data_IF_930547788018
#
_entry.id   IF_930547788018
#
_cell.length_a   1.000
_cell.length_b   1.000
_cell.length_c   1.000
_cell.angle_alpha   90.00
_cell.angle_beta   90.00
_cell.angle_gamma   90.00
#
_symmetry.space_group_name_H-M   'P 1'
#
loop_
_entity.id
_entity.type
_entity.pdbx_description
1 polymer ?
#
# COMPACT_ATOMS: atom_id res chain seq x y z
N UNK A 1 15.44 -6.37 -2.20
CA UNK A 1 15.00 -5.06 -2.20
C UNK A 1 16.33 -4.24 -1.86
N UNK A 2 16.34 -3.68 -0.44
CA UNK A 2 17.42 -2.95 -1.20
C UNK A 2 18.58 -2.76 -2.24
N UNK A 3 19.11 -3.89 -2.66
CA UNK A 3 20.30 -4.00 -2.76
C UNK A 3 19.45 -4.32 -4.52
N UNK A 4 18.08 -4.27 -5.09
CA UNK A 4 17.64 -4.28 -6.15
C UNK A 4 17.22 -5.55 -6.44
N UNK A 5 17.68 -6.49 -6.34
CA UNK A 5 18.04 -8.29 -6.62
C UNK A 5 16.77 -9.10 -6.61
N UNK A 6 15.91 -8.14 -5.53
CA UNK A 6 14.61 -8.87 -5.56
C UNK A 6 13.46 -7.95 -5.42
N UNK A 7 13.10 -7.31 -6.75
CA UNK A 7 12.46 -6.29 -7.09
C UNK A 7 10.90 -6.52 -6.58
N UNK A 8 10.20 -7.85 -6.12
CA UNK A 8 8.79 -7.91 -5.71
C UNK A 8 8.93 -8.73 -4.01
N UNK A 9 8.26 -7.75 -3.22
CA UNK A 9 7.62 -8.53 -1.73
C UNK A 9 6.40 -8.47 -1.48
N UNK A 10 6.07 -9.76 -0.96
CA UNK A 10 5.02 -9.60 -0.44
C UNK A 10 5.02 -9.71 0.96
N UNK A 11 4.14 -9.03 1.75
CA UNK A 11 4.14 -8.59 3.03
C UNK A 11 2.64 -8.41 3.46
N UNK A 12 2.66 -8.72 5.31
CA UNK A 12 1.68 -8.86 5.88
C UNK A 12 2.00 -7.55 6.62
N UNK A 13 0.89 -6.52 7.41
CA UNK A 13 1.45 -5.44 7.86
C UNK A 13 1.81 -5.76 9.42
N UNK A 14 1.97 -6.82 9.75
CA UNK A 14 2.82 -7.34 10.53
C UNK A 14 4.08 -7.48 10.16
N UNK A 15 4.49 -7.89 9.76
CA UNK A 15 6.12 -8.20 8.73
C UNK A 15 6.31 -7.13 8.18
N UNK A 16 5.62 -6.12 7.36
CA UNK A 16 6.37 -4.72 7.11
C UNK A 16 6.88 -3.45 8.34
N UNK A 17 6.05 -4.28 9.77
CA UNK A 17 6.46 -3.22 10.65
C UNK A 17 7.79 -3.56 10.78
N UNK A 18 9.10 -1.90 11.11
CA UNK A 18 10.12 -2.34 11.22
C UNK A 18 10.88 -2.41 9.80
N UNK A 19 10.28 -2.53 8.85
CA UNK A 19 11.20 -2.53 7.26
C UNK A 19 10.71 -1.37 6.78
N UNK A 20 11.97 -0.39 6.94
CA UNK A 20 12.12 0.94 6.32
C UNK A 20 12.16 0.54 4.34
N UNK A 21 11.28 0.22 3.92
CA UNK A 21 10.48 0.63 2.53
C UNK A 21 10.27 2.02 1.65
N UNK A 22 11.48 2.42 1.50
CA UNK A 22 10.84 3.54 0.98
C UNK A 22 11.12 3.81 -0.71
N UNK A 23 9.86 4.56 -1.67
CA UNK A 23 10.51 4.93 -2.70
C UNK A 23 10.46 3.56 -3.91
N UNK A 24 9.00 2.65 -3.52
CA UNK A 24 8.65 1.67 -4.66
C UNK A 24 7.97 2.26 -5.26
N UNK A 25 8.19 1.79 -6.65
CA UNK A 25 7.61 2.39 -7.87
C UNK A 25 5.52 1.96 -8.03
N UNK A 26 5.42 1.16 -7.17
CA UNK A 26 3.98 0.19 -7.49
C UNK A 26 3.85 -0.48 -6.10
N UNK A 27 2.46 0.18 -5.38
CA UNK A 27 1.84 -0.73 -4.50
C UNK A 27 0.79 -1.41 -4.59
N UNK A 28 0.97 -2.77 -4.52
CA UNK A 28 -0.24 -3.72 -4.39
C UNK A 28 -0.91 -3.84 -3.30
N UNK A 29 -2.32 -3.79 -3.30
CA UNK A 29 -2.92 -4.37 -2.04
C UNK A 29 -3.74 -5.14 -2.56
N UNK A 30 -3.37 -6.64 -1.81
CA UNK A 30 -3.92 -7.93 -2.11
C UNK A 30 -5.39 -7.98 -1.87
N UNK A 31 -5.13 -7.55 -0.59
CA UNK A 31 -6.36 -7.65 0.11
C UNK A 31 -6.00 -6.21 0.77
N UNK A 32 -7.50 -5.40 0.95
CA UNK A 32 -7.48 -4.06 1.76
C UNK A 32 -7.57 -4.23 2.77
N UNK A 33 -6.96 -2.82 3.20
CA UNK A 33 -6.83 -2.81 5.15
C UNK A 33 -8.45 -3.25 5.26
N UNK A 34 -8.74 -3.22 6.58
CA UNK A 34 -9.73 -2.52 7.36
C UNK A 34 -10.41 -1.39 7.51
N UNK A 35 -8.80 -0.60 7.96
CA UNK A 35 -8.61 0.67 8.27
C UNK A 35 -8.05 1.54 7.37
N UNK A 36 -8.40 2.66 7.44
CA UNK A 36 -8.15 3.78 6.09
C UNK A 36 -6.92 4.44 6.53
N UNK A 37 -6.20 4.94 7.79
CA UNK A 37 -4.91 4.99 8.06
C UNK A 37 -3.39 3.75 7.72
N UNK A 38 -4.29 2.45 7.97
CA UNK A 38 -3.60 1.86 7.33
C UNK A 38 -3.09 1.64 5.47
N UNK A 39 -4.33 1.85 5.03
CA UNK A 39 -4.31 1.87 3.77
C UNK A 39 -3.51 3.30 3.37
N UNK A 40 -3.77 4.30 3.83
CA UNK A 40 -2.89 5.43 3.69
C UNK A 40 -1.00 5.58 3.84
N UNK A 41 -0.96 4.38 4.86
CA UNK A 41 0.60 4.23 5.21
C UNK A 41 0.87 3.19 4.16
N UNK A 42 0.48 2.17 3.69
CA UNK A 42 0.48 0.95 2.47
C UNK A 42 1.16 2.00 1.13
N UNK A 43 0.28 2.78 0.81
CA UNK A 43 -0.14 3.46 -0.43
C UNK A 43 1.63 4.24 -0.52
N UNK A 44 1.68 5.32 1.00
CA UNK A 44 2.28 6.09 1.27
C UNK A 44 4.09 5.72 1.15
N UNK A 45 4.00 4.26 0.47
CA UNK A 45 5.72 3.82 0.33
C UNK A 45 6.03 3.99 -1.11
N UNK A 46 4.84 4.21 -1.95
CA UNK A 46 5.12 4.89 -3.26
C UNK A 46 4.89 6.52 -3.31
N UNK A 47 5.02 7.11 -4.64
CA UNK A 47 4.90 8.34 -5.04
C UNK A 47 5.82 9.80 -4.06
N UNK A 48 6.92 9.89 -3.44
CA UNK A 48 7.51 10.62 -2.54
C UNK A 48 8.60 11.42 -3.42
N UNK A 49 8.70 12.72 -2.66
CA UNK A 49 10.37 13.36 -3.23
C UNK A 49 9.14 13.73 -5.10
N UNK A 50 8.76 14.17 -5.30
CA UNK A 50 8.06 14.47 -6.77
C UNK A 50 8.15 12.75 -7.90
N UNK A 51 8.42 12.27 -7.44
CA UNK A 51 7.96 10.97 -8.12
C UNK A 51 6.42 10.62 -7.94
N UNK A 52 5.87 10.04 -9.13
CA UNK A 52 5.08 9.61 -9.39
C UNK A 52 5.17 7.85 -8.89
N UNK A 53 3.88 7.63 -8.28
CA UNK A 53 3.83 6.83 -7.48
C UNK A 53 2.44 5.43 -7.91
N UNK A 54 2.51 4.06 -7.97
CA UNK A 54 1.20 3.62 -8.31
C UNK A 54 0.74 3.19 -7.10
N UNK A 55 -0.82 3.28 -6.70
CA UNK A 55 -1.27 2.18 -6.27
C UNK A 55 -2.38 1.68 -6.77
N UNK A 56 -2.06 0.02 -6.14
CA UNK A 56 -3.55 -0.92 -7.05
C UNK A 56 -3.80 -1.54 -5.81
N UNK A 57 -5.32 -1.65 -5.48
CA UNK A 57 -6.08 -2.38 -4.63
C UNK A 57 -7.11 -3.23 -5.57
N UNK A 58 -7.35 -4.27 -4.73
CA UNK A 58 -8.28 -5.36 -5.30
C UNK A 58 -9.45 -4.95 -4.22
N UNK A 59 -10.57 -4.97 -4.45
CA UNK A 59 -11.83 -4.65 -3.99
C UNK A 59 -12.87 -5.64 -4.16
N UNK A 60 -13.20 -6.40 -3.15
CA UNK A 60 -14.45 -6.94 -2.88
C UNK A 60 -15.93 -6.84 -1.98
N UNK A 61 -16.40 -7.65 -1.39
CA UNK A 61 -17.49 -7.29 -0.76
C UNK A 61 -17.60 -7.43 0.61
N UNK A 62 -16.38 -8.09 0.63
CA UNK A 62 -15.82 -7.76 2.38
C UNK A 62 -15.18 -6.60 2.43
N UNK A 63 -14.87 -5.28 1.72
CA UNK A 63 -14.37 -3.90 2.12
C UNK A 63 -15.20 -3.13 2.28
N UNK A 64 -16.87 -3.47 2.59
CA UNK A 64 -17.72 -2.51 2.83
C UNK A 64 -17.40 -1.49 3.69
N UNK A 65 -16.75 -2.11 4.89
CA UNK A 65 -16.33 -1.17 5.83
C UNK A 65 -15.20 0.39 5.68
N UNK A 66 -14.30 0.04 5.08
CA UNK A 66 -13.73 1.01 4.57
C UNK A 66 -13.95 1.59 3.07
N UNK A 67 -15.38 1.35 2.85
CA UNK A 67 -15.67 1.79 1.03
C UNK A 67 -15.70 3.62 1.45
N UNK A 68 -16.57 3.94 2.68
CA UNK A 68 -16.95 5.09 2.47
C UNK A 68 -15.71 6.38 2.36
N UNK A 69 -14.87 5.88 3.51
CA UNK A 69 -13.24 6.47 3.68
C UNK A 69 -12.56 6.28 1.97
N UNK A 70 -12.38 5.21 1.67
CA UNK A 70 -12.18 5.05 0.15
C UNK A 70 -12.40 6.28 -0.72
N UNK A 71 -13.43 6.85 -0.51
CA UNK A 71 -14.46 7.40 -1.50
C UNK A 71 -13.88 9.07 -1.29
N UNK A 72 -13.39 9.68 -0.07
CA UNK A 72 -12.99 10.59 0.52
C UNK A 72 -11.77 10.45 -0.03
N UNK A 73 -10.85 10.39 -0.18
CA UNK A 73 -9.94 10.13 -0.23
C UNK A 73 -9.22 10.06 -1.82
N UNK A 74 -10.19 9.57 -2.78
CA UNK A 74 -9.55 9.01 -4.47
C UNK A 74 -10.59 10.64 -5.36
#
# INVERSE_FOLDING_TARGET
>A
FKNGRTPILVATSVAARGLDISNVKHVINFDLPTDIDEYVHRIGRTGRAGMLGQATSFFNEKNRNIATDLLDIL
#
